data_IF_099785646766
#
_entry.id   IF_099785646766
#
_cell.length_a   1.000
_cell.length_b   1.000
_cell.length_c   1.000
_cell.angle_alpha   90.00
_cell.angle_beta   90.00
_cell.angle_gamma   90.00
#
_symmetry.space_group_name_H-M   'P 1'
#
loop_
_entity.id
_entity.type
_entity.pdbx_description
1 polymer ?
#
# COMPACT_ATOMS: atom_id res chain seq x y z
N UNK A 1 -50.64 56.78 27.70
CA UNK A 1 -50.87 55.04 27.10
C UNK A 1 -49.45 55.04 25.81
N UNK A 2 -48.65 54.05 25.33
CA UNK A 2 -47.78 53.79 24.26
C UNK A 2 -45.93 53.82 25.33
N UNK A 3 -45.97 52.77 25.89
CA UNK A 3 -45.21 51.58 25.31
C UNK A 3 -44.04 51.42 25.03
N UNK A 4 -42.69 51.34 25.91
CA UNK A 4 -41.68 51.24 26.06
C UNK A 4 -40.94 49.70 24.75
N UNK A 5 -40.02 49.84 23.66
CA UNK A 5 -39.26 48.75 23.62
C UNK A 5 -37.72 48.76 24.18
N UNK A 6 -37.83 47.86 24.69
CA UNK A 6 -36.11 46.95 25.19
C UNK A 6 -35.93 46.06 24.24
N UNK A 7 -34.91 46.35 23.75
CA UNK A 7 -34.33 45.48 22.51
C UNK A 7 -33.24 44.31 23.12
N UNK A 8 -33.87 43.20 23.37
CA UNK A 8 -32.50 42.23 23.21
C UNK A 8 -32.08 41.88 22.69
N UNK A 9 -30.46 41.79 22.92
CA UNK A 9 -29.64 41.03 22.31
C UNK A 9 -29.36 39.87 22.32
N UNK A 10 -29.83 39.12 21.29
CA UNK A 10 -29.46 37.80 21.15
C UNK A 10 -28.04 36.94 21.06
N UNK A 11 -27.61 36.68 21.93
CA UNK A 11 -26.19 35.90 21.17
C UNK A 11 -26.61 34.51 21.28
N UNK A 12 -26.07 34.36 19.84
CA UNK A 12 -26.45 33.00 18.54
C UNK A 12 -25.26 32.37 19.38
N UNK A 13 -25.33 31.64 20.07
CA UNK A 13 -23.92 31.03 20.12
C UNK A 13 -24.47 29.80 18.88
N UNK A 14 -23.39 29.88 17.88
CA UNK A 14 -23.08 28.78 16.82
C UNK A 14 -22.09 27.98 17.43
N UNK A 15 -23.17 26.32 17.43
CA UNK A 15 -22.00 25.41 18.26
C UNK A 15 -21.32 25.03 16.47
N UNK A 16 -20.53 24.77 16.87
CA UNK A 16 -19.57 24.15 16.36
C UNK A 16 -19.59 22.63 15.52
N UNK A 17 -19.67 21.98 14.68
CA UNK A 17 -20.07 20.66 14.67
C UNK A 17 -18.66 20.15 14.89
N UNK A 18 -18.88 19.13 15.88
CA UNK A 18 -17.88 18.34 16.16
C UNK A 18 -17.35 17.47 14.77
N UNK A 19 -16.63 17.64 14.16
CA UNK A 19 -16.12 16.57 13.37
C UNK A 19 -15.92 15.28 14.13
N UNK A 20 -16.03 13.98 13.29
CA UNK A 20 -15.52 13.23 13.87
C UNK A 20 -14.55 12.84 14.31
N UNK A 21 -14.04 12.37 15.31
CA UNK A 21 -12.62 12.15 15.65
C UNK A 21 -12.18 11.11 14.56
N UNK A 22 -11.79 11.66 13.55
CA UNK A 22 -10.50 10.54 12.54
C UNK A 22 -9.26 10.10 13.64
N UNK A 23 -9.09 8.82 13.52
CA UNK A 23 -8.54 8.10 14.15
C UNK A 23 -6.63 9.02 14.39
N UNK A 24 -6.08 9.06 15.18
CA UNK A 24 -5.00 9.38 15.45
C UNK A 24 -3.94 9.22 14.23
N UNK A 25 -3.65 10.33 13.57
CA UNK A 25 -2.87 10.91 12.84
C UNK A 25 -1.53 9.74 12.62
N UNK A 26 -1.21 9.73 11.28
CA UNK A 26 -0.03 8.54 11.49
C UNK A 26 1.42 9.00 12.06
N UNK A 27 1.90 8.82 12.97
CA UNK A 27 3.17 9.02 13.49
C UNK A 27 3.94 8.75 12.19
N UNK A 28 5.49 9.60 12.17
CA UNK A 28 6.59 9.23 11.48
C UNK A 28 6.64 7.87 10.89
N UNK A 29 7.31 6.94 12.17
CA UNK A 29 7.44 5.51 11.51
C UNK A 29 6.31 4.55 10.85
N UNK A 30 5.26 5.11 11.60
CA UNK A 30 4.26 4.68 10.98
C UNK A 30 3.86 5.28 9.33
N UNK A 31 3.85 6.54 9.15
CA UNK A 31 4.26 6.59 7.80
C UNK A 31 5.61 6.04 6.87
N UNK A 32 6.45 5.73 7.51
CA UNK A 32 7.67 5.37 7.04
C UNK A 32 7.24 4.10 6.60
N UNK A 33 6.22 3.39 7.60
CA UNK A 33 6.46 1.81 7.20
C UNK A 33 5.26 1.51 6.06
N UNK A 34 4.47 2.53 5.93
CA UNK A 34 3.40 2.43 4.67
C UNK A 34 4.16 2.79 3.61
N UNK A 35 5.12 4.06 3.46
CA UNK A 35 5.85 4.10 2.53
C UNK A 35 6.56 3.69 1.48
N UNK A 36 7.43 2.26 3.11
CA UNK A 36 8.08 1.02 2.50
C UNK A 36 7.46 0.26 1.70
N UNK A 37 6.31 -0.17 2.72
CA UNK A 37 5.77 -1.26 1.82
C UNK A 37 4.97 -0.86 0.54
N UNK A 38 4.70 0.34 -0.12
CA UNK A 38 4.59 0.85 -1.27
C UNK A 38 5.19 0.89 -2.14
N UNK A 39 6.65 1.31 -1.47
CA UNK A 39 7.57 1.17 -2.17
C UNK A 39 8.15 -0.47 -3.02
N UNK A 40 7.87 -1.32 -2.19
CA UNK A 40 8.14 -3.10 -2.47
C UNK A 40 7.48 -3.05 -3.70
N UNK A 41 5.50 -3.23 -2.97
CA UNK A 41 4.76 -3.66 -3.75
C UNK A 41 4.93 -2.93 -5.42
N UNK A 42 5.27 -1.51 -5.31
CA UNK A 42 5.82 -0.34 -6.62
C UNK A 42 7.09 -1.29 -7.42
N UNK A 43 8.25 -2.26 -6.70
CA UNK A 43 9.36 -2.76 -6.97
C UNK A 43 8.53 -3.88 -7.95
N UNK A 44 7.83 -4.91 -6.98
CA UNK A 44 7.23 -5.92 -7.64
C UNK A 44 6.49 -6.00 -8.76
N UNK A 45 5.61 -5.52 -8.58
CA UNK A 45 4.82 -4.00 -9.93
C UNK A 45 5.51 -4.43 -11.39
N UNK A 46 6.89 -3.48 -10.70
CA UNK A 46 7.11 -2.80 -12.10
C UNK A 46 8.53 -4.22 -12.74
N UNK A 47 8.65 -5.22 -11.53
CA UNK A 47 9.20 -5.98 -12.03
C UNK A 47 8.56 -7.07 -13.01
N UNK A 48 7.50 -7.60 -12.58
CA UNK A 48 6.30 -8.27 -13.16
C UNK A 48 6.08 -7.19 -14.30
N UNK A 49 5.83 -6.48 -14.72
CA UNK A 49 5.49 -5.17 -15.99
C UNK A 49 6.83 -5.82 -16.53
N UNK A 50 8.01 -5.68 -16.82
CA UNK A 50 8.76 -5.68 -17.22
C UNK A 50 8.94 -7.54 -18.02
N UNK A 51 8.88 -8.58 -17.04
CA UNK A 51 8.75 -9.66 -17.66
C UNK A 51 7.19 -10.32 -18.84
N UNK A 52 6.59 -8.90 -18.28
CA UNK A 52 5.59 -9.50 -19.32
C UNK A 52 5.71 -8.36 -20.51
N UNK A 53 5.91 -7.30 -20.52
CA UNK A 53 6.54 -7.35 -21.47
C UNK A 53 7.64 -7.49 -22.77
N UNK A 54 8.77 -8.18 -22.04
CA UNK A 54 9.38 -9.55 -22.47
C UNK A 54 8.72 -10.71 -23.01
N UNK A 55 8.06 -11.43 -22.12
CA UNK A 55 7.49 -12.79 -22.19
C UNK A 55 6.24 -13.24 -22.64
N UNK A 56 5.44 -11.76 -22.92
CA UNK A 56 4.29 -11.96 -22.96
C UNK A 56 3.28 -12.03 -21.84
N UNK A 57 1.86 -12.06 -21.74
CA UNK A 57 1.12 -12.33 -20.28
C UNK A 57 1.50 -13.83 -19.94
N UNK A 58 1.99 -14.01 -19.06
CA UNK A 58 2.37 -15.41 -19.00
C UNK A 58 2.29 -15.38 -17.15
N UNK A 59 1.77 -16.95 -17.08
CA UNK A 59 1.55 -17.24 -15.82
C UNK A 59 2.70 -17.21 -14.75
N UNK A 60 2.95 -17.19 -13.73
CA UNK A 60 2.03 -16.59 -12.79
C UNK A 60 2.35 -14.75 -13.01
N UNK A 61 2.98 -14.31 -13.94
CA UNK A 61 3.28 -13.05 -13.47
C UNK A 61 1.86 -12.02 -14.20
N UNK A 62 1.12 -12.63 -15.03
CA UNK A 62 -0.33 -11.04 -15.22
C UNK A 62 -0.99 -11.59 -13.94
N UNK A 63 -1.15 -12.48 -13.39
CA UNK A 63 -1.92 -12.74 -12.56
C UNK A 63 -1.49 -11.93 -10.81
N UNK A 64 -0.20 -12.02 -10.43
CA UNK A 64 0.29 -11.80 -9.22
C UNK A 64 0.41 -9.98 -9.68
N UNK A 65 0.85 -9.78 -11.07
CA UNK A 65 1.01 -8.13 -11.18
C UNK A 65 -0.85 -7.49 -10.84
N UNK A 66 -1.91 -7.81 -11.24
CA UNK A 66 -3.19 -7.34 -10.93
C UNK A 66 -3.00 -7.61 -9.21
N UNK A 67 -2.59 -8.52 -8.73
CA UNK A 67 -2.42 -8.62 -7.37
C UNK A 67 -1.41 -7.25 -6.66
N UNK A 68 -0.36 -7.24 -7.11
CA UNK A 68 0.14 -5.51 -6.69
C UNK A 68 -0.64 -4.52 -7.05
N UNK A 69 -1.28 -4.48 -8.19
CA UNK A 69 -2.03 -3.38 -8.38
C UNK A 69 -3.27 -3.37 -7.50
N UNK A 70 -3.50 -4.28 -6.64
CA UNK A 70 -4.37 -3.85 -5.69
C UNK A 70 -3.93 -3.82 -4.23
N UNK A 71 -2.64 -4.34 -4.06
CA UNK A 71 -1.95 -3.99 -2.78
C UNK A 71 -1.20 -2.65 -2.83
N UNK A 72 -1.36 -1.99 -3.92
CA UNK A 72 -0.93 -0.68 -3.99
C UNK A 72 -2.06 0.16 -4.13
N UNK A 73 -3.42 0.10 -4.22
CA UNK A 73 -4.56 0.82 -4.26
C UNK A 73 -4.82 -0.04 -2.54
N UNK A 74 -5.00 -0.67 -1.66
CA UNK A 74 -5.38 -0.75 -0.59
C UNK A 74 -3.91 0.55 0.20
N UNK A 75 -3.19 0.57 0.17
CA UNK A 75 -1.88 1.26 0.48
C UNK A 75 -2.24 2.83 0.03
N UNK A 76 -2.08 3.06 -0.82
CA UNK A 76 -2.55 4.64 -1.43
C UNK A 76 -3.58 4.68 -0.94
N UNK A 77 -4.64 4.47 -0.87
CA UNK A 77 -6.14 4.86 -0.37
C UNK A 77 -5.68 4.71 1.39
N UNK A 78 -4.85 3.94 2.32
CA UNK A 78 -4.56 3.96 3.41
C UNK A 78 -4.24 5.43 3.60
N UNK A 79 -3.11 6.01 2.59
CA UNK A 79 -2.34 6.85 2.90
C UNK A 79 -3.20 8.52 2.69
N UNK A 80 -4.17 8.32 1.46
CA UNK A 80 -4.68 9.25 1.27
C UNK A 80 -5.76 9.55 2.42
N UNK A 81 -6.51 8.39 2.72
CA UNK A 81 -7.48 8.58 4.13
C UNK A 81 -6.88 9.58 5.28
N UNK A 82 -5.54 9.16 5.50
CA UNK A 82 -4.45 9.83 6.59
C UNK A 82 -3.40 11.12 6.23
N UNK A 83 -4.07 11.60 5.12
CA UNK A 83 -3.59 12.79 4.65
C UNK A 83 -1.90 12.50 4.45
N UNK A 84 -1.03 11.66 3.77
CA UNK A 84 -0.01 11.48 3.64
C UNK A 84 0.26 11.33 2.19
N UNK A 85 1.07 12.45 1.24
CA UNK A 85 1.56 11.74 0.28
C UNK A 85 2.49 10.59 0.07
N UNK A 86 2.39 10.18 -1.17
CA UNK A 86 3.24 9.66 -1.81
C UNK A 86 3.48 9.57 -3.25
N UNK A 87 4.74 9.20 -3.72
CA UNK A 87 4.91 9.07 -5.37
C UNK A 87 4.37 8.23 -6.06
N UNK A 88 4.15 8.90 -7.53
CA UNK A 88 4.29 7.92 -8.47
C UNK A 88 5.28 6.85 -8.40
N UNK A 89 4.84 5.54 -9.11
CA UNK A 89 5.84 4.13 -8.94
C UNK A 89 7.07 4.88 -9.66
N UNK A 90 8.69 4.90 -8.79
CA UNK A 90 9.59 5.54 -9.20
C UNK A 90 10.02 4.20 -10.34
N UNK A 91 10.35 2.99 -10.30
CA UNK A 91 10.57 2.13 -11.24
C UNK A 91 10.11 2.46 -12.71
N UNK A 92 9.01 2.98 -12.60
CA UNK A 92 8.17 3.50 -14.23
C UNK A 92 8.40 4.60 -14.92
N UNK A 93 8.66 5.51 -13.70
CA UNK A 93 9.09 6.87 -14.23
C UNK A 93 10.50 6.95 -14.59
N UNK A 94 11.69 6.23 -13.94
CA UNK A 94 12.81 6.22 -14.37
C UNK A 94 13.09 6.91 -13.17
N UNK A 95 13.07 7.18 -12.08
CA UNK A 95 13.43 8.24 -10.81
C UNK A 95 14.52 6.83 -10.70
N UNK A 96 13.85 5.70 -9.97
CA UNK A 96 14.41 4.62 -9.51
C UNK A 96 15.07 3.82 -10.72
N UNK A 97 16.54 2.75 -10.90
CA UNK A 97 16.40 1.79 -11.64
C UNK A 97 15.67 0.80 -11.58
N UNK A 98 15.07 0.31 -12.94
CA UNK A 98 13.63 -1.03 -12.90
C UNK A 98 14.33 -1.82 -13.36
N UNK A 99 13.96 -3.48 -12.39
CA UNK A 99 14.82 -4.61 -12.71
C UNK A 99 14.76 -5.18 -14.24
N UNK A 100 15.58 -5.54 -14.91
CA UNK A 100 15.03 -5.93 -16.61
C UNK A 100 15.04 -7.36 -16.25
N UNK A 101 13.68 -8.01 -17.14
CA UNK A 101 13.59 -8.98 -17.49
C UNK A 101 14.83 -10.49 -17.31
N UNK A 102 14.96 -11.15 -16.71
CA UNK A 102 16.12 -12.24 -17.22
C UNK A 102 15.68 -13.03 -18.67
N UNK A 103 17.08 -13.83 -18.64
CA UNK A 103 16.85 -14.52 -20.33
C UNK A 103 15.62 -15.82 -20.16
N UNK A 104 15.27 -15.84 -19.07
CA UNK A 104 13.93 -16.98 -19.27
C UNK A 104 13.43 -16.66 -18.32
N UNK A 105 11.80 -17.31 -18.38
CA UNK A 105 10.71 -17.25 -17.54
C UNK A 105 10.96 -18.14 -16.26
N UNK A 106 11.57 -19.11 -16.41
CA UNK A 106 12.22 -19.39 -15.35
C UNK A 106 13.15 -18.84 -14.06
N UNK A 107 14.20 -18.37 -14.59
CA UNK A 107 14.64 -17.52 -14.31
C UNK A 107 13.86 -16.21 -13.91
N UNK A 108 13.11 -15.38 -14.17
CA UNK A 108 12.23 -14.91 -13.53
C UNK A 108 10.87 -15.57 -13.01
N UNK A 109 11.07 -16.43 -12.62
CA UNK A 109 10.02 -17.25 -11.61
C UNK A 109 10.98 -17.33 -10.17
N UNK A 110 12.22 -17.70 -10.48
CA UNK A 110 12.98 -18.17 -9.29
C UNK A 110 13.39 -16.26 -8.69
N UNK A 111 13.50 -15.61 -9.35
CA UNK A 111 13.64 -13.86 -8.74
C UNK A 111 11.96 -13.94 -8.25
N UNK A 112 10.90 -14.24 -8.35
CA UNK A 112 9.62 -14.34 -7.83
C UNK A 112 9.70 -14.52 -6.64
N UNK A 113 10.48 -16.08 -6.51
CA UNK A 113 10.06 -16.73 -5.52
C UNK A 113 10.82 -16.02 -4.02
N UNK A 114 11.60 -15.25 -4.85
CA UNK A 114 13.31 -14.56 -4.06
C UNK A 114 11.75 -13.51 -3.04
N UNK A 115 11.85 -12.62 -4.32
CA UNK A 115 11.12 -11.30 -3.93
C UNK A 115 9.78 -11.63 -3.11
N UNK A 116 8.77 -12.81 -3.36
CA UNK A 116 8.10 -13.00 -2.21
C UNK A 116 8.11 -13.47 -0.81
N UNK A 117 9.40 -14.05 -0.98
CA UNK A 117 9.93 -14.52 0.59
C UNK A 117 10.05 -13.20 0.98
N UNK A 118 11.24 -12.32 0.25
CA UNK A 118 11.34 -11.15 1.13
C UNK A 118 10.30 -10.19 1.42
N UNK A 119 9.32 -9.92 0.56
CA UNK A 119 7.45 -9.51 0.69
C UNK A 119 7.33 -10.11 2.36
N UNK A 120 7.39 -10.91 2.14
CA UNK A 120 6.39 -11.75 3.97
C UNK A 120 7.65 -11.48 4.78
N UNK A 121 8.97 -11.35 4.48
CA UNK A 121 9.76 -10.98 6.22
C UNK A 121 9.73 -9.18 6.19
N UNK A 122 9.39 -8.77 4.93
CA UNK A 122 9.22 -7.35 5.06
C UNK A 122 7.98 -6.99 5.83
N UNK A 123 6.90 -7.41 5.62
CA UNK A 123 5.21 -7.49 6.20
C UNK A 123 5.83 -7.54 7.74
N UNK A 124 6.12 -9.35 8.20
CA UNK A 124 5.84 -9.42 9.50
C UNK A 124 7.19 -9.64 10.57
N UNK A 125 8.76 -9.00 9.78
CA UNK A 125 9.33 -8.46 11.06
C UNK A 125 9.99 -6.78 10.90
N UNK A 126 9.93 -6.47 9.80
CA UNK A 126 10.40 -5.11 9.79
C UNK A 126 9.18 -4.07 10.02
N UNK A 127 8.32 -4.35 9.18
CA UNK A 127 7.13 -3.41 9.25
C UNK A 127 6.01 -3.71 10.52
N UNK A 128 5.54 -4.60 10.82
CA UNK A 128 4.39 -4.88 11.79
C UNK A 128 4.94 -3.87 12.97
N UNK A 129 6.34 -4.08 13.82
CA UNK A 129 6.34 -3.13 15.02
C UNK A 129 6.45 -2.14 15.04
N UNK A 130 6.53 -1.30 13.38
CA UNK A 130 6.04 0.42 13.35
C UNK A 130 4.48 0.82 13.61
N UNK A 131 3.64 -0.07 13.65
CA UNK A 131 2.22 0.21 13.19
C UNK A 131 1.74 -0.53 13.96
N UNK A 132 1.91 -0.78 15.25
CA UNK A 132 1.75 -1.39 16.63
C UNK A 132 0.38 -0.82 17.26
N UNK A 133 -1.00 -1.13 17.56
CA UNK A 133 -1.51 0.00 17.96
C UNK A 133 -2.60 0.35 16.79
N UNK A 134 -2.22 0.39 15.33
CA UNK A 134 -3.01 0.93 14.49
C UNK A 134 -3.90 -0.35 13.48
N UNK A 135 -5.48 -0.58 14.22
CA UNK A 135 -5.69 -2.63 14.07
C UNK A 135 -5.91 -2.35 12.32
N UNK A 136 -6.48 -1.26 11.87
CA UNK A 136 -6.49 -1.21 10.06
C UNK A 136 -5.55 -1.33 9.51
N UNK A 137 -4.67 -0.59 9.80
CA UNK A 137 -2.94 -0.82 9.02
C UNK A 137 -2.74 -2.08 9.50
N UNK A 138 -2.65 -2.44 10.38
CA UNK A 138 -2.32 -4.25 10.85
C UNK A 138 -2.88 -4.97 9.62
N UNK A 139 -4.17 -4.96 9.69
CA UNK A 139 -5.10 -5.89 9.19
C UNK A 139 -4.54 -5.44 7.91
N UNK A 140 -4.49 -4.57 6.87
CA UNK A 140 -4.44 -4.48 5.57
C UNK A 140 -2.75 -5.09 5.46
N UNK A 141 -1.82 -4.86 6.32
CA UNK A 141 -0.42 -5.38 6.24
C UNK A 141 -0.07 -7.11 6.67
N UNK A 142 -1.17 -7.65 7.43
CA UNK A 142 -1.40 -9.08 7.34
C UNK A 142 -1.95 -9.67 6.40
N UNK A 143 -3.00 -8.83 5.50
CA UNK A 143 -3.81 -9.11 4.50
C UNK A 143 -3.00 -9.57 2.74
N UNK A 144 -1.80 -9.28 3.11
CA UNK A 144 -0.33 -8.16 2.05
C UNK A 144 0.02 -9.75 2.13
N UNK A 145 1.07 -9.89 3.39
CA UNK A 145 1.69 -10.57 3.59
C UNK A 145 1.12 -12.18 3.13
N UNK A 146 0.28 -11.99 3.72
CA UNK A 146 -0.69 -13.44 3.38
C UNK A 146 -1.28 -13.82 1.87
N UNK A 147 -1.72 -12.82 0.91
CA UNK A 147 -1.43 -13.02 -0.55
C UNK A 147 -0.35 -13.44 -0.61
N UNK A 148 1.25 -13.41 -0.59
CA UNK A 148 2.32 -13.20 -0.28
C UNK A 148 2.59 -14.98 -0.11
N UNK A 149 2.35 -15.32 1.23
CA UNK A 149 2.71 -16.38 1.80
C UNK A 149 1.79 -17.92 1.59
N UNK A 150 0.41 -17.54 1.04
CA UNK A 150 -0.41 -18.40 0.65
C UNK A 150 -0.54 -18.98 -1.18
N UNK A 151 -0.07 -17.38 -1.91
CA UNK A 151 -0.44 -17.48 -3.33
C UNK A 151 0.80 -17.11 -4.19
N UNK A 152 1.32 -16.30 -3.90
CA UNK A 152 2.41 -15.89 -4.92
C UNK A 152 3.37 -16.53 -4.85
N UNK A 153 3.67 -16.87 -3.56
CA UNK A 153 5.01 -17.66 -3.44
C UNK A 153 5.09 -19.32 -3.57
N UNK A 154 3.76 -19.98 -3.58
CA UNK A 154 3.44 -21.25 -4.31
C UNK A 154 3.39 -21.16 -5.67
N UNK A 155 2.70 -19.97 -6.07
CA UNK A 155 2.39 -20.04 -7.60
C UNK A 155 4.23 -19.24 -8.04
N UNK A 156 4.86 -19.04 -8.05
CA UNK A 156 6.09 -18.81 -8.68
C UNK A 156 7.06 -20.06 -8.28
N UNK A 157 7.20 -20.50 -7.21
CA UNK A 157 7.67 -21.53 -6.96
C UNK A 157 7.60 -23.12 -8.17
N UNK A 158 5.85 -22.60 -8.28
CA UNK A 158 5.94 -23.73 -9.76
C UNK A 158 5.39 -23.64 -10.59
N UNK A 159 5.85 -22.49 -10.65
CA UNK A 159 6.92 -21.45 -12.13
C UNK A 159 8.12 -22.19 -12.58
N UNK A 160 8.59 -21.99 -11.46
CA UNK A 160 10.50 -21.78 -11.19
C UNK A 160 11.24 -23.49 -11.49
N UNK A 161 9.92 -24.84 -11.32
CA UNK A 161 10.33 -25.70 -11.06
C UNK A 161 10.59 -26.80 -12.77
#
# INVERSE_FOLDING_TARGET
>A
MTHGKSALIGLLTLATPLAPAFGESLNAAQQEAVLTALEDEYHAFAFYEAVIEKFGPVAPFENIQNAEASHILALTSYLTENGVAYPDNPYLNGEKPRLEAPATIAEACAIGVDAEIANIDLYRDNLMPAIAGKGELTAIFVALSQASEDKHLPAFTACAS
#
